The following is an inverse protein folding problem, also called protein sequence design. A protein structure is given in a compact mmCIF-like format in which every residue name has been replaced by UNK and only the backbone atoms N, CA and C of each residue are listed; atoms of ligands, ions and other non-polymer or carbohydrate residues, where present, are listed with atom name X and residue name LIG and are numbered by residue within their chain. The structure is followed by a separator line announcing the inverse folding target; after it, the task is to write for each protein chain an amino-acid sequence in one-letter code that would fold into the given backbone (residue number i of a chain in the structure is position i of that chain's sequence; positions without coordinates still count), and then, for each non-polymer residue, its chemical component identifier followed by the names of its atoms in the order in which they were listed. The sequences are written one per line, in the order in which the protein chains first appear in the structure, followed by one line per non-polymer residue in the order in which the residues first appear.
data_IF_446944510776
#
_entry.id   IF_446944510776
#
_cell.length_a   1.000
_cell.length_b   1.000
_cell.length_c   1.000
_cell.angle_alpha   90.00
_cell.angle_beta   90.00
_cell.angle_gamma   90.00
#
_symmetry.space_group_name_H-M   'P 1'
#
loop_
_entity.id
_entity.type
_entity.pdbx_description
1 polymer ?
#
# COMPACT_ATOMS: atom_id res chain seq x y z
N UNK A 1 7.04 44.17 6.32
CA UNK A 1 8.76 44.01 6.93
C UNK A 1 9.05 43.35 7.37
N UNK A 2 8.75 41.65 7.52
CA UNK A 2 9.36 40.75 8.08
C UNK A 2 10.49 40.25 7.74
N UNK A 3 11.75 40.43 8.48
CA UNK A 3 12.99 40.25 8.12
C UNK A 3 13.20 38.59 7.87
N UNK A 4 14.21 38.12 7.27
CA UNK A 4 14.78 36.90 6.56
C UNK A 4 15.63 36.52 7.92
N UNK A 5 15.34 35.41 8.33
CA UNK A 5 16.57 34.49 9.36
C UNK A 5 17.51 34.00 8.62
N UNK A 6 18.42 33.75 8.98
CA UNK A 6 19.54 34.03 8.13
C UNK A 6 19.99 32.61 8.07
N UNK A 7 21.11 32.19 7.10
CA UNK A 7 21.38 31.02 6.46
C UNK A 7 22.29 30.44 7.37
N UNK A 8 22.94 30.83 8.51
CA UNK A 8 24.46 30.67 8.83
C UNK A 8 24.25 29.44 10.44
N UNK A 9 23.32 28.61 10.06
CA UNK A 9 23.41 27.37 11.04
C UNK A 9 22.95 26.13 10.28
N UNK A 10 23.26 25.91 9.31
CA UNK A 10 23.41 24.64 8.68
C UNK A 10 24.23 23.81 8.68
N UNK A 11 24.71 22.75 9.24
CA UNK A 11 26.26 21.50 9.22
C UNK A 11 25.99 21.27 7.74
N UNK A 12 27.34 20.66 7.45
CA UNK A 12 27.41 19.88 5.85
C UNK A 12 26.27 18.56 5.67
N UNK A 13 26.29 18.09 7.41
CA UNK A 13 25.27 16.84 7.21
C UNK A 13 23.51 17.47 7.30
N UNK A 14 23.56 18.21 7.69
CA UNK A 14 21.84 19.24 7.21
C UNK A 14 21.56 19.52 5.74
N UNK A 15 22.93 19.97 5.12
CA UNK A 15 22.57 20.12 3.74
C UNK A 15 22.04 19.07 2.97
N UNK A 16 22.59 17.71 3.49
CA UNK A 16 22.48 16.30 2.72
C UNK A 16 20.87 16.05 2.69
N UNK A 17 20.45 16.15 3.65
CA UNK A 17 18.77 16.17 4.29
C UNK A 17 17.92 17.45 3.80
N UNK A 18 17.96 18.43 3.15
CA UNK A 18 17.33 19.35 2.54
C UNK A 18 16.67 19.11 1.16
N UNK A 19 15.18 18.63 1.79
CA UNK A 19 14.48 18.24 0.59
C UNK A 19 13.34 19.07 0.54
N UNK A 20 13.80 20.04 -0.96
CA UNK A 20 13.29 21.80 -1.20
C UNK A 20 11.42 20.91 -1.05
N UNK A 21 10.77 20.95 -0.24
CA UNK A 21 9.61 20.91 0.00
C UNK A 21 9.09 22.65 -0.68
N UNK A 22 7.95 22.36 -2.17
CA UNK A 22 7.52 23.11 -2.73
C UNK A 22 7.58 23.55 -4.04
N UNK A 23 8.75 23.03 -4.87
CA UNK A 23 9.02 22.65 -6.25
C UNK A 23 8.28 22.23 -7.09
N UNK A 24 6.68 22.63 -8.41
CA UNK A 24 6.67 22.26 -9.34
C UNK A 24 7.48 21.04 -9.91
N UNK A 25 7.13 19.45 -10.33
CA UNK A 25 7.77 18.59 -10.62
C UNK A 25 7.53 19.23 -12.34
N UNK A 26 8.94 18.73 -13.20
CA UNK A 26 9.28 19.06 -14.09
C UNK A 26 8.68 17.75 -15.05
N UNK A 27 9.04 16.58 -14.39
CA UNK A 27 8.69 15.11 -14.71
C UNK A 27 8.33 13.93 -13.88
N UNK A 28 7.69 13.02 -14.12
CA UNK A 28 7.19 11.83 -13.44
C UNK A 28 8.30 11.27 -12.98
N UNK A 29 9.13 11.02 -13.71
CA UNK A 29 10.22 10.21 -13.25
C UNK A 29 10.89 10.51 -12.29
N UNK A 30 10.99 11.80 -11.91
CA UNK A 30 11.27 12.82 -10.79
C UNK A 30 10.74 12.51 -9.62
N UNK A 31 9.39 12.53 -9.76
CA UNK A 31 8.04 11.99 -8.63
C UNK A 31 8.39 10.52 -8.09
N UNK A 32 9.12 9.50 -8.85
CA UNK A 32 9.29 8.18 -8.07
C UNK A 32 10.29 8.59 -7.65
N UNK A 33 11.18 9.10 -8.47
CA UNK A 33 12.75 8.92 -7.50
C UNK A 33 12.65 9.24 -6.14
N UNK A 34 11.90 10.34 -5.97
CA UNK A 34 11.59 11.21 -4.53
C UNK A 34 10.74 9.99 -3.70
N UNK A 35 9.56 9.71 -4.34
CA UNK A 35 9.02 8.55 -3.90
C UNK A 35 9.64 7.85 -3.36
N UNK A 36 10.89 7.12 -3.80
CA UNK A 36 11.33 5.88 -3.15
C UNK A 36 12.31 6.49 -2.45
N UNK A 37 13.55 7.50 -2.23
CA UNK A 37 14.15 8.33 -1.48
C UNK A 37 13.48 8.86 -0.38
N UNK A 38 12.46 8.90 0.05
CA UNK A 38 11.43 9.60 0.75
C UNK A 38 11.20 7.95 2.00
N UNK A 39 10.40 6.53 1.43
CA UNK A 39 10.40 5.89 1.56
C UNK A 39 11.78 5.25 2.27
N UNK A 40 13.11 5.11 1.43
CA UNK A 40 13.82 4.46 1.79
C UNK A 40 14.51 4.87 2.50
N UNK A 41 14.15 6.22 3.24
CA UNK A 41 15.05 7.04 4.37
C UNK A 41 14.10 7.14 5.82
N UNK A 42 12.66 6.81 5.16
CA UNK A 42 11.71 7.04 6.54
C UNK A 42 11.17 5.47 6.62
N UNK A 43 11.39 4.51 6.44
CA UNK A 43 11.28 3.01 6.37
C UNK A 43 11.13 2.84 7.89
N UNK A 44 11.96 3.31 8.84
CA UNK A 44 12.39 2.73 10.32
C UNK A 44 11.37 3.53 11.34
N UNK A 45 11.20 4.99 10.34
CA UNK A 45 10.25 5.79 11.27
C UNK A 45 8.95 5.82 10.88
N UNK A 46 8.58 5.65 9.65
CA UNK A 46 7.25 4.62 9.07
C UNK A 46 7.16 3.45 9.74
N UNK A 47 7.64 2.14 10.30
CA UNK A 47 7.66 1.53 11.19
C UNK A 47 7.31 1.52 12.50
N UNK A 48 7.68 2.51 13.06
CA UNK A 48 7.45 3.07 14.78
C UNK A 48 6.57 3.75 14.71
N UNK A 49 6.21 4.29 13.38
CA UNK A 49 4.68 4.94 13.75
C UNK A 49 3.42 4.51 13.11
N UNK A 50 3.62 3.25 11.96
CA UNK A 50 2.30 2.55 11.73
C UNK A 50 2.55 1.05 11.98
N UNK A 51 3.36 0.41 12.37
CA UNK A 51 3.62 -0.66 12.96
C UNK A 51 4.04 -1.36 11.34
N UNK A 52 3.62 -2.78 11.50
CA UNK A 52 4.07 -3.72 10.32
C UNK A 52 3.04 -3.65 9.38
N UNK A 53 1.73 -2.83 9.36
CA UNK A 53 1.02 -2.47 8.42
C UNK A 53 0.83 -1.16 7.91
N UNK A 54 1.05 -0.92 6.75
CA UNK A 54 1.39 1.09 6.55
C UNK A 54 -0.35 0.73 5.36
N UNK A 55 -1.18 1.05 6.32
CA UNK A 55 -2.38 1.37 5.69
C UNK A 55 -3.39 1.92 6.84
N UNK A 56 -4.59 2.29 6.81
CA UNK A 56 -5.48 2.56 7.74
C UNK A 56 -5.75 1.66 8.21
N UNK A 57 -6.70 2.00 9.56
CA UNK A 57 -7.17 0.61 10.82
C UNK A 57 -8.82 1.10 10.31
N UNK A 58 -9.37 0.13 10.83
CA UNK A 58 -10.63 -0.17 10.31
C UNK A 58 -11.52 -0.48 11.65
N UNK A 59 -11.92 0.68 12.03
CA UNK A 59 -13.38 0.49 13.44
C UNK A 59 -14.85 -0.09 13.42
N UNK A 60 -15.36 -0.91 13.28
CA UNK A 60 -16.36 -1.50 12.72
C UNK A 60 -17.77 -1.00 13.72
N UNK A 61 -17.44 -1.13 14.87
CA UNK A 61 -17.93 -0.31 15.74
C UNK A 61 -17.60 1.01 16.97
N UNK A 62 -18.47 1.83 17.51
CA UNK A 62 -17.64 2.53 18.40
C UNK A 62 -16.97 1.94 19.74
N UNK A 63 -17.56 0.71 20.15
CA UNK A 63 -17.05 0.05 21.09
C UNK A 63 -15.57 -0.52 20.58
N UNK A 64 -15.17 -0.93 19.31
CA UNK A 64 -13.88 -1.43 18.72
C UNK A 64 -13.32 0.45 18.32
N UNK A 65 -13.96 1.19 18.46
CA UNK A 65 -12.93 2.41 17.85
C UNK A 65 -12.48 2.73 19.76
N UNK A 66 -12.97 2.22 20.74
CA UNK A 66 -12.35 2.62 22.43
C UNK A 66 -11.58 1.88 22.67
N UNK A 67 -11.64 0.73 22.43
CA UNK A 67 -10.84 -0.68 22.89
C UNK A 67 -9.98 -0.68 22.10
N UNK A 68 -9.73 -1.12 20.98
CA UNK A 68 -9.11 -1.77 20.02
C UNK A 68 -7.61 -0.67 19.47
N UNK A 69 -6.83 -1.61 19.62
CA UNK A 69 -5.39 -1.07 19.39
C UNK A 69 -5.68 -0.57 17.86
N UNK A 70 -4.16 0.36 17.16
CA UNK A 70 -4.45 1.04 16.12
C UNK A 70 -4.09 -0.85 15.34
N UNK A 71 -3.16 -1.72 15.40
CA UNK A 71 -2.43 -2.77 14.86
C UNK A 71 -3.95 -4.18 14.52
N UNK A 72 -4.87 -4.07 15.51
CA UNK A 72 -6.01 -4.53 15.62
C UNK A 72 -7.28 -3.96 14.29
N UNK A 73 -7.20 -2.54 14.44
CA UNK A 73 -7.90 -2.10 13.34
C UNK A 73 -7.20 -1.76 11.90
N UNK A 74 -5.87 -2.57 11.88
CA UNK A 74 -5.66 -2.58 10.50
C UNK A 74 -5.63 -4.26 10.42
N UNK A 75 -5.69 -5.26 10.98
CA UNK A 75 -6.11 -6.56 10.78
C UNK A 75 -7.03 -6.47 10.70
N UNK A 76 -7.99 -5.78 11.28
CA UNK A 76 -9.75 -6.00 10.74
C UNK A 76 -10.09 -5.38 9.23
N UNK A 77 -9.40 -4.38 8.97
CA UNK A 77 -9.37 -3.61 7.55
C UNK A 77 -9.08 -5.14 6.33
N UNK A 78 -7.98 -5.63 6.77
CA UNK A 78 -7.48 -6.84 5.83
C UNK A 78 -8.66 -8.30 5.85
N UNK A 79 -9.67 -7.93 7.55
CA UNK A 79 -10.26 -9.26 7.48
C UNK A 79 -11.81 -8.86 6.77
N UNK A 80 -12.33 -7.48 6.59
CA UNK A 80 -13.41 -6.75 5.74
C UNK A 80 -13.10 -6.85 4.63
N UNK A 81 -11.78 -6.93 4.10
CA UNK A 81 -11.42 -7.09 2.62
C UNK A 81 -11.67 -8.41 2.17
N UNK A 82 -11.02 -9.31 2.91
CA UNK A 82 -11.10 -10.82 2.86
C UNK A 82 -12.71 -11.04 2.24
N UNK A 83 -13.51 -11.26 3.48
CA UNK A 83 -14.52 -11.23 3.57
C UNK A 83 -15.62 -10.66 2.67
N UNK A 84 -15.42 -9.38 2.25
CA UNK A 84 -15.84 -8.70 0.77
C UNK A 84 -15.74 -9.25 -0.11
N UNK A 85 -14.24 -10.28 -0.47
CA UNK A 85 -13.39 -10.09 -1.59
C UNK A 85 -14.65 -11.90 -2.27
N UNK A 86 -14.48 -12.50 -0.78
CA UNK A 86 -14.65 -13.84 -0.80
C UNK A 86 -13.64 -14.76 -1.26
N UNK A 87 -12.57 -14.76 -1.22
CA UNK A 87 -11.28 -15.16 -1.98
C UNK A 87 -11.03 -16.58 -1.36
N UNK A 88 -10.99 -17.52 -1.48
CA UNK A 88 -10.65 -19.04 -0.97
C UNK A 88 -9.31 -18.77 -0.34
N UNK A 89 -9.28 -19.48 0.96
CA UNK A 89 -8.68 -19.95 1.52
C UNK A 89 -7.13 -20.59 0.53
N UNK A 90 -5.87 -20.48 0.95
CA UNK A 90 -4.84 -21.14 0.28
C UNK A 90 -4.38 -20.53 -1.47
N UNK A 91 -5.73 -19.32 -1.70
CA UNK A 91 -5.18 -18.12 -2.65
C UNK A 91 -3.93 -17.62 -3.35
N UNK A 92 -3.42 -18.19 -4.50
CA UNK A 92 -2.09 -17.03 -5.10
C UNK A 92 -2.38 -15.54 -5.11
N UNK A 93 -1.80 -14.69 -4.11
CA UNK A 93 -2.54 -14.03 -3.64
C UNK A 93 -1.02 -12.67 -4.73
N UNK A 94 -1.67 -11.82 -5.38
CA UNK A 94 -0.26 -10.35 -5.32
C UNK A 94 -0.70 -9.56 -5.03
N UNK A 95 0.49 -8.92 -3.86
CA UNK A 95 0.35 -7.72 -2.90
C UNK A 95 1.00 -6.54 -3.94
N UNK A 96 0.03 -5.32 -4.19
CA UNK A 96 1.17 -4.68 -5.02
C UNK A 96 0.85 -3.22 -4.14
N UNK A 97 1.88 -2.83 -4.13
CA UNK A 97 2.42 -2.12 -3.04
C UNK A 97 2.41 -2.37 -1.70
N UNK A 98 3.19 -3.73 -1.25
CA UNK A 98 3.26 -4.49 -0.18
C UNK A 98 3.58 -3.64 1.00
N UNK A 99 4.73 -2.50 0.85
CA UNK A 99 5.43 -2.17 2.00
C UNK A 99 6.52 -3.29 2.77
N UNK A 100 6.81 -2.83 4.00
CA UNK A 100 7.06 -3.69 4.57
C UNK A 100 6.39 -5.18 4.71
N UNK A 101 5.51 -5.40 4.16
CA UNK A 101 4.69 -7.15 4.22
C UNK A 101 3.72 -6.99 4.87
N UNK A 102 3.33 -6.40 6.48
CA UNK A 102 2.45 -6.92 7.29
C UNK A 102 1.45 -7.65 6.59
N UNK A 103 0.58 -6.61 6.06
CA UNK A 103 -0.56 -7.55 4.94
C UNK A 103 -0.33 -8.90 4.64
N UNK A 104 1.04 -8.66 3.31
CA UNK A 104 1.26 -9.93 2.91
C UNK A 104 1.72 -11.40 4.15
N UNK A 105 2.09 -10.90 5.49
CA UNK A 105 2.58 -11.45 6.17
C UNK A 105 1.20 -12.15 7.19
N UNK A 106 -0.30 -11.29 7.24
CA UNK A 106 -1.21 -11.68 7.14
C UNK A 106 -2.02 -12.74 6.63
N UNK A 107 -2.00 -12.57 5.20
CA UNK A 107 -2.53 -13.15 4.73
C UNK A 107 -2.12 -14.90 3.88
N UNK A 108 -0.44 -15.16 4.29
CA UNK A 108 0.00 -15.85 4.51
C UNK A 108 -0.33 -16.85 6.10
N UNK A 109 0.21 -16.13 6.76
CA UNK A 109 0.21 -16.85 8.11
C UNK A 109 -1.55 -17.26 8.43
N UNK A 110 -2.31 -16.07 8.41
CA UNK A 110 -3.79 -16.58 8.85
C UNK A 110 -4.98 -16.94 7.89
N UNK A 111 -4.50 -16.21 6.53
CA UNK A 111 -5.90 -17.23 5.57
C UNK A 111 -4.97 -17.90 4.64
N UNK A 112 -3.43 -18.74 5.16
CA UNK A 112 -3.24 -19.91 4.29
C UNK A 112 -2.47 -19.57 3.02
N UNK A 113 -2.62 -18.37 2.03
CA UNK A 113 -1.76 -17.70 0.86
C UNK A 113 -1.00 -18.06 0.46
N UNK A 114 -0.58 -18.30 -0.79
CA UNK A 114 0.70 -17.96 -1.46
C UNK A 114 0.90 -16.47 -1.82
N UNK A 115 1.75 -15.91 -0.83
CA UNK A 115 2.08 -14.17 -1.56
C UNK A 115 3.14 -13.65 -1.86
N UNK A 116 3.01 -13.06 -2.86
CA UNK A 116 3.97 -12.17 -3.72
C UNK A 116 3.60 -10.87 -3.63
N UNK A 117 4.48 -10.10 -2.49
CA UNK A 117 4.27 -8.43 -2.40
C UNK A 117 5.15 -8.01 -3.35
N UNK A 118 4.97 -6.89 -4.11
CA UNK A 118 5.81 -6.17 -4.92
C UNK A 118 5.49 -5.12 -4.47
N UNK A 119 7.15 -4.37 -4.25
CA UNK A 119 7.49 -2.70 -3.73
C UNK A 119 8.35 -2.16 -4.68
N UNK A 120 8.37 -0.72 -4.65
CA UNK A 120 9.62 -0.34 -5.51
C UNK A 120 11.00 0.33 -4.63
N UNK A 121 10.79 -0.22 -3.78
CA UNK A 121 12.19 0.06 -2.49
C UNK A 121 12.63 -1.12 -2.30
N UNK A 122 14.01 -0.87 -2.39
CA UNK A 122 14.31 -2.28 -1.94
C UNK A 122 14.53 -2.34 -0.60
N UNK A 123 14.96 -1.21 0.00
CA UNK A 123 14.35 -0.97 1.42
C UNK A 123 13.63 -1.65 2.21
N UNK A 124 12.54 -1.62 2.15
CA UNK A 124 10.80 -2.25 2.11
C UNK A 124 10.65 -3.27 1.74
N UNK A 125 11.84 -4.43 0.60
CA UNK A 125 11.96 -5.32 0.85
C UNK A 125 13.07 -6.57 1.50
N UNK A 126 14.05 -5.26 1.91
CA UNK A 126 15.00 -5.83 2.82
C UNK A 126 14.11 -5.89 4.70
N UNK A 127 13.39 -5.30 4.57
CA UNK A 127 13.08 -4.82 6.21
C UNK A 127 11.55 -6.13 6.35
N UNK A 128 10.69 -6.44 5.30
CA UNK A 128 9.57 -7.22 4.64
C UNK A 128 10.56 -8.16 5.08
N UNK A 129 11.52 -9.05 4.33
CA UNK A 129 12.18 -10.23 4.49
C UNK A 129 12.48 -10.13 5.86
N UNK A 130 13.12 -9.71 6.84
CA UNK A 130 13.86 -9.30 7.99
C UNK A 130 12.76 -9.70 9.22
N UNK A 131 11.35 -8.98 8.89
CA UNK A 131 10.58 -8.87 10.04
C UNK A 131 9.73 -10.43 9.79
N UNK A 132 9.87 -11.26 7.98
CA UNK A 132 9.30 -12.53 7.75
C UNK A 132 10.02 -13.27 8.46
N UNK A 133 11.69 -12.92 8.52
CA UNK A 133 11.73 -14.13 9.08
C UNK A 133 12.18 -14.28 10.69
N UNK A 134 11.49 -13.49 11.36
CA UNK A 134 11.50 -12.80 12.68
C UNK A 134 10.47 -13.41 13.20
N UNK A 135 9.34 -13.05 12.38
CA UNK A 135 8.19 -13.95 12.39
C UNK A 135 7.76 -15.86 12.66
N UNK A 136 8.99 -16.28 11.76
CA UNK A 136 9.14 -17.96 11.52
C UNK A 136 9.49 -18.55 13.06
N UNK A 137 10.42 -17.88 14.16
CA UNK A 137 11.07 -18.08 15.37
C UNK A 137 12.65 -18.77 15.28
N UNK A 138 13.08 -18.95 16.25
CA UNK A 138 14.53 -19.62 16.41
C UNK A 138 14.82 -20.83 16.34
N UNK A 139 13.52 -21.80 16.66
CA UNK A 139 13.59 -23.42 16.31
C UNK A 139 13.99 -23.68 14.98
N UNK A 140 14.41 -23.29 14.21
CA UNK A 140 14.41 -24.03 12.50
C UNK A 140 15.85 -24.03 12.12
N UNK A 141 16.27 -25.50 12.40
CA UNK A 141 16.87 -26.08 11.37
C UNK A 141 15.98 -26.90 10.43
N UNK A 142 16.09 -26.02 9.33
CA UNK A 142 16.10 -26.28 7.90
C UNK A 142 14.54 -25.38 7.10
N UNK A 143 13.81 -24.90 7.92
CA UNK A 143 12.59 -24.34 7.18
C UNK A 143 12.64 -22.58 6.54
N UNK A 144 14.46 -22.02 6.91
CA UNK A 144 14.32 -20.87 6.77
C UNK A 144 14.92 -20.39 5.68
N UNK A 145 14.89 -21.41 4.64
CA UNK A 145 15.72 -21.32 3.54
C UNK A 145 14.84 -20.80 2.23
N UNK A 146 14.50 -20.39 1.68
CA UNK A 146 13.96 -19.40 0.65
C UNK A 146 13.22 -20.80 -0.58
N UNK A 147 12.37 -21.13 -0.93
CA UNK A 147 12.02 -22.39 -1.73
C UNK A 147 12.68 -22.50 -2.85
N UNK A 148 12.67 -22.98 -3.47
CA UNK A 148 14.01 -22.83 -4.65
C UNK A 148 13.21 -21.95 -5.70
N UNK A 149 11.26 -21.15 -5.17
CA UNK A 149 11.21 -20.06 -6.46
C UNK A 149 10.62 -18.86 -5.09
N UNK A 150 11.84 -19.03 -4.20
CA UNK A 150 12.30 -17.84 -3.35
C UNK A 150 10.99 -17.47 -1.80
N UNK A 151 10.55 -18.63 -1.61
CA UNK A 151 8.89 -18.17 -0.76
C UNK A 151 9.31 -18.87 0.48
N UNK A 152 9.51 -18.12 1.81
CA UNK A 152 9.31 -18.47 2.92
C UNK A 152 7.93 -18.85 3.49
N UNK A 153 8.45 -20.04 4.40
CA UNK A 153 6.92 -20.57 4.92
C UNK A 153 6.79 -19.96 5.84
N UNK A 154 4.79 -19.46 6.28
CA UNK A 154 4.73 -18.52 7.49
C UNK A 154 3.16 -19.25 7.71
N UNK A 155 3.27 -20.15 8.71
CA UNK A 155 1.75 -20.81 8.99
C UNK A 155 1.42 -21.74 7.81
N UNK A 156 0.26 -21.77 7.54
CA UNK A 156 -0.13 -22.93 6.29
C UNK A 156 0.23 -22.38 5.11
N UNK A 157 0.27 -20.72 5.04
CA UNK A 157 0.76 -20.37 3.91
C UNK A 157 2.32 -20.05 3.37
N UNK A 158 2.16 -18.77 2.48
CA UNK A 158 3.92 -18.85 2.23
C UNK A 158 3.81 -16.96 1.62
N UNK A 159 5.41 -17.11 1.73
CA UNK A 159 5.05 -15.17 1.30
C UNK A 159 6.48 -14.96 0.59
N UNK A 160 6.78 -13.89 -0.28
CA UNK A 160 7.70 -13.57 -0.72
C UNK A 160 7.93 -12.29 -1.17
N UNK A 161 9.00 -11.02 -1.28
CA UNK A 161 9.13 -10.46 -1.66
C UNK A 161 10.10 -9.60 -2.63
N UNK A 162 9.66 -8.73 -3.78
CA UNK A 162 10.18 -8.47 -4.61
C UNK A 162 10.35 -7.24 -5.19
N UNK A 163 11.39 -6.10 -5.50
CA UNK A 163 11.12 -4.64 -5.56
C UNK A 163 11.10 -4.76 -7.41
N UNK A 164 9.80 -4.62 -7.22
CA UNK A 164 9.07 -4.58 -9.01
C UNK A 164 8.15 -3.35 -8.86
N UNK A 165 8.69 -2.64 -9.88
CA UNK A 165 7.36 -1.01 -10.40
C UNK A 165 6.28 -1.87 -10.07
N UNK A 166 4.89 -1.57 -10.36
CA UNK A 166 3.47 -2.08 -10.74
C UNK A 166 3.59 -1.99 -11.85
N UNK A 167 3.95 -0.73 -12.66
CA UNK A 167 3.89 -0.20 -13.83
C UNK A 167 4.40 -1.58 -14.94
N UNK A 168 5.31 -2.05 -14.03
CA UNK A 168 6.10 -3.36 -14.81
C UNK A 168 5.59 -4.60 -14.69
N UNK A 169 4.71 -4.59 -13.76
CA UNK A 169 3.90 -6.26 -13.20
C UNK A 169 3.65 -6.83 -14.37
N UNK A 170 2.92 -6.65 -15.44
CA UNK A 170 2.15 -7.13 -16.72
C UNK A 170 3.26 -7.98 -17.49
N UNK A 171 4.17 -6.63 -17.48
CA UNK A 171 5.45 -8.00 -18.44
C UNK A 171 6.01 -8.74 -17.51
N UNK A 172 6.37 -8.44 -16.79
CA UNK A 172 7.85 -9.35 -15.43
C UNK A 172 6.45 -10.44 -15.25
N UNK A 173 5.39 -10.74 -15.36
CA UNK A 173 4.66 -11.65 -14.88
C UNK A 173 3.91 -12.35 -16.50
N UNK A 174 4.44 -12.11 -17.58
CA UNK A 174 3.95 -12.26 -18.51
C UNK A 174 4.09 -13.97 -18.87
N UNK A 175 5.21 -14.64 -18.75
CA UNK A 175 5.52 -16.12 -18.80
C UNK A 175 4.46 -16.80 -17.13
N UNK A 176 4.25 -16.12 -16.52
CA UNK A 176 2.75 -16.28 -15.44
C UNK A 176 1.25 -15.77 -15.64
N UNK A 177 1.35 -15.29 -16.96
CA UNK A 177 0.04 -14.94 -17.18
C UNK A 177 -1.07 -15.39 -16.20
N UNK A 178 -2.13 -14.97 -15.77
CA UNK A 178 -3.17 -15.49 -15.00
C UNK A 178 -2.54 -16.41 -14.09
N UNK A 179 -1.65 -16.26 -13.05
CA UNK A 179 -0.98 -17.02 -11.89
C UNK A 179 -1.66 -17.02 -10.54
N UNK A 180 -2.22 -15.47 -10.63
CA UNK A 180 -2.68 -15.18 -9.25
C UNK A 180 -4.43 -15.00 -9.16
N UNK A 181 -4.94 -15.79 -8.14
CA UNK A 181 -6.24 -15.97 -7.74
C UNK A 181 -7.04 -14.57 -7.29
N UNK A 182 -6.12 -13.28 -6.83
CA UNK A 182 -6.45 -12.08 -6.34
C UNK A 182 -4.61 -11.36 -6.85
N UNK A 183 -5.59 -10.25 -6.59
CA UNK A 183 -4.69 -8.86 -6.75
C UNK A 183 -5.21 -7.94 -6.19
N UNK A 184 -4.10 -7.75 -4.69
CA UNK A 184 -4.47 -6.82 -3.29
C UNK A 184 -3.67 -5.67 -3.52
N UNK A 185 -4.63 -4.79 -3.33
CA UNK A 185 -3.81 -3.28 -2.87
C UNK A 185 -4.82 -2.62 -1.92
N UNK A 186 -3.99 -2.19 -0.81
CA UNK A 186 -4.38 -1.39 0.22
C UNK A 186 -3.62 0.05 0.36
N UNK A 187 -4.47 0.66 -0.26
CA UNK A 187 -3.82 2.41 -0.09
C UNK A 187 -2.24 2.54 -0.43
N UNK A 188 -2.35 2.21 -2.17
CA UNK A 188 -1.09 2.31 -2.79
C UNK A 188 -1.68 3.18 -3.93
N UNK A 189 -1.94 2.65 -4.56
CA UNK A 189 -2.73 3.16 -6.08
C UNK A 189 -3.20 4.46 -6.45
N UNK A 190 -3.62 4.99 -5.05
CA UNK A 190 -3.40 6.46 -4.49
C UNK A 190 -2.22 7.35 -5.69
N UNK A 191 -1.07 6.78 -5.12
CA UNK A 191 0.22 7.15 -5.37
C UNK A 191 0.46 7.22 -6.96
N UNK A 192 -0.33 6.06 -7.77
CA UNK A 192 0.21 5.94 -9.05
C UNK A 192 -0.35 6.60 -10.02
N UNK A 193 0.96 7.39 -10.97
CA UNK A 193 0.71 8.20 -11.73
C UNK A 193 -0.17 7.51 -13.19
N UNK A 194 -0.06 6.58 -13.51
CA UNK A 194 -1.08 5.70 -14.06
C UNK A 194 -1.59 4.78 -14.05
N UNK A 195 -2.69 5.36 -13.39
CA UNK A 195 -3.94 4.15 -13.01
C UNK A 195 -4.68 3.57 -14.05
N UNK A 196 -5.17 3.81 -15.02
CA UNK A 196 -5.53 3.25 -16.44
C UNK A 196 -4.36 1.84 -16.46
N UNK A 197 -2.76 2.16 -16.53
CA UNK A 197 -2.04 0.80 -16.76
C UNK A 197 -1.83 0.32 -15.53
N UNK A 198 -2.01 0.42 -14.37
CA UNK A 198 -2.73 -0.34 -13.38
C UNK A 198 -3.33 -1.06 -13.83
N UNK A 199 -4.81 -0.90 -14.04
CA UNK A 199 -5.84 -2.08 -14.41
C UNK A 199 -5.60 -2.71 -15.52
N UNK A 200 -5.14 -2.32 -16.28
CA UNK A 200 -4.12 -2.94 -17.49
C UNK A 200 -3.28 -3.94 -16.85
N UNK A 201 -3.00 -4.01 -16.44
CA UNK A 201 -1.61 -4.74 -15.76
C UNK A 201 -2.30 -5.91 -14.95
N UNK A 202 -3.29 -5.16 -13.93
CA UNK A 202 -4.16 -6.32 -13.26
C UNK A 202 -4.81 -7.60 -14.32
N UNK A 203 -5.76 -7.11 -14.81
CA UNK A 203 -6.24 -7.78 -16.02
C UNK A 203 -5.16 -8.44 -16.86
N UNK A 204 -3.47 -8.47 -16.81
CA UNK A 204 -2.44 -9.95 -17.40
C UNK A 204 -2.65 -10.60 -16.25
N UNK A 205 -2.42 -10.37 -15.35
CA UNK A 205 -1.81 -11.19 -13.94
C UNK A 205 -3.00 -12.04 -13.71
N UNK A 206 -4.03 -11.58 -13.51
CA UNK A 206 -5.34 -12.29 -12.82
C UNK A 206 -5.51 -13.45 -13.45
N UNK A 207 -6.28 -14.30 -12.95
CA UNK A 207 -6.16 -15.80 -13.52
C UNK A 207 -8.10 -15.21 -13.71
N UNK A 208 -8.38 -16.18 -15.15
CA UNK A 208 -9.97 -15.73 -15.28
C UNK A 208 -10.77 -16.21 -14.00
N UNK A 209 -11.68 -15.20 -13.94
CA UNK A 209 -12.57 -15.49 -12.25
C UNK A 209 -11.53 -14.99 -11.32
N UNK A 210 -10.03 -14.42 -11.31
CA UNK A 210 -9.36 -14.20 -10.25
C UNK A 210 -10.11 -12.52 -10.14
N UNK A 211 -9.58 -12.13 -8.68
CA UNK A 211 -10.16 -10.79 -8.15
C UNK A 211 -9.34 -10.10 -7.98
N UNK A 212 -9.69 -8.26 -7.86
CA UNK A 212 -8.84 -7.14 -7.77
C UNK A 212 -9.63 -7.09 -5.80
N UNK A 213 -8.73 -6.51 -5.46
CA UNK A 213 -9.08 -6.39 -3.64
C UNK A 213 -8.79 -5.05 -3.68
N UNK A 214 -9.15 -3.89 -3.41
CA UNK A 214 -8.58 -2.73 -3.26
C UNK A 214 -9.39 -2.26 -2.27
N UNK A 215 -8.61 -1.16 -1.13
CA UNK A 215 -8.71 0.02 -0.67
C UNK A 215 -8.26 0.93 -0.75
N UNK A 216 -8.55 2.17 -0.86
CA UNK A 216 -7.67 3.49 -0.98
C UNK A 216 -8.68 4.62 -0.68
N UNK A 217 -7.68 5.73 -0.98
CA UNK A 217 -8.52 7.00 -1.01
C UNK A 217 -8.90 7.73 -2.14
N UNK A 218 -10.19 8.39 -1.62
CA UNK A 218 -10.95 8.60 -2.84
C UNK A 218 -11.34 10.31 -2.40
N UNK A 219 -11.55 11.12 -3.05
CA UNK A 219 -12.40 12.66 -3.13
C UNK A 219 -13.39 12.30 -3.21
N UNK A 220 -14.32 13.27 -2.41
CA UNK A 220 -16.01 12.82 -2.91
C UNK A 220 -16.30 13.58 -4.04
N UNK A 221 -17.13 13.16 -5.02
CA UNK A 221 -17.85 13.32 -5.85
C UNK A 221 -18.63 14.83 -6.19
N UNK A 222 -18.01 16.01 -7.09
CA UNK A 222 -19.05 16.94 -7.00
C UNK A 222 -18.35 17.88 -5.79
N UNK A 223 -16.72 18.35 -5.51
CA UNK A 223 -16.13 18.83 -4.86
C UNK A 223 -16.28 19.92 -5.27
N UNK A 224 -16.90 21.16 -4.51
CA UNK A 224 -16.30 23.07 -4.85
C UNK A 224 -15.07 22.97 -5.07
N UNK A 225 -14.63 24.31 -6.10
CA UNK A 225 -13.46 24.60 -5.36
C UNK A 225 -12.72 25.06 -4.37
N UNK A 226 -13.53 25.67 -3.50
CA UNK A 226 -12.78 26.20 -1.96
C UNK A 226 -12.75 24.83 -1.38
N UNK A 227 -13.94 23.84 -1.30
CA UNK A 227 -13.83 22.50 -0.49
C UNK A 227 -12.21 21.79 -1.28
N UNK A 228 -11.98 21.95 -2.29
CA UNK A 228 -10.66 21.27 -2.89
C UNK A 228 -9.44 21.94 -2.95
N UNK A 229 -9.49 23.04 -2.84
CA UNK A 229 -8.44 23.57 -2.77
C UNK A 229 -8.39 23.77 -0.91
N UNK A 230 -8.72 23.50 -0.32
CA UNK A 230 -8.81 23.94 1.67
C UNK A 230 -8.52 22.32 2.02
N UNK A 231 -9.25 21.56 1.25
CA UNK A 231 -9.45 19.79 2.13
C UNK A 231 -8.29 18.88 1.41
N UNK A 232 -8.56 19.16 -0.39
CA UNK A 232 -7.74 18.07 -0.97
C UNK A 232 -6.83 18.53 -1.54
N UNK A 233 -6.30 19.87 -1.60
CA UNK A 233 -5.32 19.66 -2.74
C UNK A 233 -3.87 19.98 -1.17
N UNK A 234 -4.08 19.97 0.15
CA UNK A 234 -3.14 19.75 0.79
C UNK A 234 -2.58 18.55 1.34
N UNK A 235 -3.78 17.40 1.34
CA UNK A 235 -3.27 16.23 1.29
C UNK A 235 -2.69 15.57 0.26
N UNK A 236 -3.44 16.26 -1.41
CA UNK A 236 -2.49 15.70 -2.29
C UNK A 236 -0.93 16.62 -2.44
N UNK A 237 -0.92 17.56 -2.02
CA UNK A 237 1.23 18.45 -1.66
C UNK A 237 1.75 17.37 -0.63
N UNK A 238 1.18 16.86 0.63
CA UNK A 238 1.59 17.02 1.56
C UNK A 238 2.37 15.13 1.39
N UNK A 239 1.15 14.25 1.02
CA UNK A 239 1.17 12.96 0.83
C UNK A 239 1.96 12.48 -0.92
N UNK A 240 2.35 14.03 -1.36
CA UNK A 240 2.71 13.37 -2.53
C UNK A 240 1.91 12.64 -3.76
N UNK A 241 0.85 12.75 -3.62
CA UNK A 241 -0.32 12.32 -4.41
C UNK A 241 -0.42 12.82 -5.84
N UNK A 242 -0.55 12.14 -7.37
CA UNK A 242 -1.29 12.60 -8.26
C UNK A 242 -2.47 12.89 -7.46
N UNK A 243 -3.78 13.74 -8.14
CA UNK A 243 -4.69 14.49 -8.05
C UNK A 243 -5.95 12.91 -8.07
N UNK A 244 -6.35 13.15 -6.71
CA UNK A 244 -7.16 12.09 -6.36
C UNK A 244 -8.32 11.92 -7.41
N UNK A 245 -8.76 10.61 -7.31
CA UNK A 245 -9.73 10.47 -8.20
C UNK A 245 -10.94 9.64 -7.22
N UNK A 246 -12.40 10.04 -7.79
CA UNK A 246 -13.69 9.79 -7.02
C UNK A 246 -13.95 8.20 -7.01
N UNK A 247 -14.38 7.69 -6.26
CA UNK A 247 -14.67 5.80 -6.13
C UNK A 247 -15.01 5.64 -7.50
N UNK A 248 -16.10 6.23 -8.12
CA UNK A 248 -16.69 5.86 -9.04
C UNK A 248 -15.63 6.34 -10.69
N UNK A 249 -14.69 6.74 -9.95
CA UNK A 249 -13.38 7.46 -11.26
C UNK A 249 -12.79 5.97 -11.23
N UNK A 250 -12.43 5.37 -10.27
CA UNK A 250 -11.89 3.81 -10.39
C UNK A 250 -12.69 3.12 -10.82
N UNK A 251 -13.73 2.49 -10.55
CA UNK A 251 -14.96 1.97 -10.93
C UNK A 251 -15.34 2.03 -12.94
N UNK A 252 -14.96 3.22 -13.07
CA UNK A 252 -15.00 3.66 -14.76
C UNK A 252 -13.47 3.37 -15.31
N UNK A 253 -12.37 3.34 -14.85
CA UNK A 253 -11.11 2.43 -15.22
C UNK A 253 -10.96 1.19 -15.65
N UNK A 254 -11.22 0.63 -14.09
CA UNK A 254 -11.42 -0.89 -13.83
C UNK A 254 -12.51 -1.41 -15.13
N UNK A 255 -13.37 -0.54 -15.30
CA UNK A 255 -14.36 -1.55 -15.94
C UNK A 255 -13.85 -1.08 -17.60
N UNK A 256 -13.40 -0.17 -18.04
CA UNK A 256 -12.60 0.07 -19.12
C UNK A 256 -11.78 -0.62 -19.49
N UNK A 257 -10.86 -1.51 -18.49
CA UNK A 257 -10.13 -2.18 -18.29
C UNK A 257 -10.41 -3.81 -18.77
N UNK A 258 -11.96 -3.80 -18.61
CA UNK A 258 -12.85 -5.34 -18.91
C UNK A 258 -12.58 -6.21 -17.40
N UNK A 259 -12.35 -5.21 -16.19
CA UNK A 259 -12.56 -5.85 -14.48
C UNK A 259 -14.54 -5.97 -14.39
N UNK A 260 -14.96 -6.73 -13.87
CA UNK A 260 -16.62 -6.61 -13.07
C UNK A 260 -16.56 -6.38 -11.80
N UNK A 261 -18.01 -5.56 -11.86
CA UNK A 261 -18.10 -5.62 -10.35
C UNK A 261 -18.44 -6.61 -9.47
N UNK A 262 -17.80 -7.01 -8.50
CA UNK A 262 -17.93 -8.45 -7.90
C UNK A 262 -19.07 -8.02 -6.40
N UNK A 263 -18.54 -7.07 -5.78
CA UNK A 263 -19.24 -6.47 -4.59
C UNK A 263 -19.62 -5.01 -5.16
N UNK A 264 -20.56 -4.80 -4.50
CA UNK A 264 -21.18 -3.09 -4.37
C UNK A 264 -19.60 -2.33 -3.59
N UNK A 265 -19.19 -0.91 -4.03
CA UNK A 265 -18.11 -0.58 -3.55
C UNK A 265 -18.88 -0.17 -1.50
N UNK A 266 -17.77 0.02 -0.68
CA UNK A 266 -18.36 0.10 0.54
C UNK A 266 -17.27 1.39 0.76
N UNK A 267 -18.46 1.97 1.35
CA UNK A 267 -17.69 3.50 2.11
C UNK A 267 -17.71 3.31 3.42
N UNK A 268 -16.16 3.45 3.86
CA UNK A 268 -15.98 3.12 5.17
C UNK A 268 -15.25 4.55 5.92
N UNK A 269 -14.86 5.40 5.30
CA UNK A 269 -14.65 6.62 5.87
C UNK A 269 -15.09 6.85 7.60
N UNK A 270 -16.13 6.39 7.84
CA UNK A 270 -15.81 7.04 9.31
C UNK A 270 -15.38 5.78 10.26
N UNK A 271 -15.30 4.85 9.75
CA UNK A 271 -14.56 3.81 10.27
C UNK A 271 -13.00 3.53 10.58
N UNK A 272 -12.82 4.45 9.56
CA UNK A 272 -11.29 4.94 8.93
C UNK A 272 -10.67 5.59 9.57
N UNK A 273 -11.60 7.08 10.38
CA UNK A 273 -11.40 8.21 10.52
C UNK A 273 -10.37 8.29 11.52
N UNK A 274 -10.32 7.42 12.76
CA UNK A 274 -9.73 7.75 14.19
C UNK A 274 -8.15 7.51 13.71
N UNK A 275 -7.56 6.92 12.70
CA UNK A 275 -6.23 6.66 11.86
C UNK A 275 -5.67 8.17 11.40
N UNK A 276 -6.50 9.70 11.01
CA UNK A 276 -5.89 10.33 10.80
C UNK A 276 -5.52 11.21 12.20
N UNK A 277 -6.72 10.85 13.59
CA UNK A 277 -6.35 11.72 15.21
C UNK A 277 -5.09 10.91 14.89
N UNK A 278 -4.95 9.98 15.23
CA UNK A 278 -3.80 8.79 15.70
C UNK A 278 -2.35 9.40 15.34
N UNK A 279 -2.31 9.91 14.07
CA UNK A 279 -1.28 10.05 12.93
C UNK A 279 -1.06 11.44 13.32
N UNK A 280 -1.63 12.29 13.06
CA UNK A 280 -1.78 14.02 13.52
C UNK A 280 -1.38 14.37 14.77
N UNK A 281 -1.07 13.46 16.03
CA UNK A 281 -0.59 13.92 17.25
C UNK A 281 0.79 13.85 17.60
N UNK A 282 1.51 13.37 16.64
CA UNK A 282 3.06 13.36 16.78
C UNK A 282 3.30 14.52 15.70
#
# INVERSE_FOLDING_TARGET
MAAAVSEEQATDLSKQYDTPLGLAHSTMQILKERIKLHYDLASDYYLSLWGEHIHHGYWPTKESEAVQTKEEAQANLIRLLLDISGISSKSSVLDVGCGIGGTSRYLASKHGSSVTGITISSKQVEIANRLTKAATGDEAPSYDVPDDHGFIKLGDGKVKFLELDAEKMGDFFNNQQGSFDAVWISEALSHFPNKTLFFENVMKVLKPGGKLVLADWFKAENLDHTTSANDIKPIEDGMLLPPLCTQQGYLDLASQAGLQIFAEPKDISQQVRKTWCVQLIL
#
